data_IF_669667328413
#
_entry.id   IF_669667328413
#
_cell.length_a   1.000
_cell.length_b   1.000
_cell.length_c   1.000
_cell.angle_alpha   90.00
_cell.angle_beta   90.00
_cell.angle_gamma   90.00
#
_symmetry.space_group_name_H-M   'P 1'
#
loop_
_entity.id
_entity.type
_entity.pdbx_description
1 polymer ?
#
# COMPACT_ATOMS: atom_id res chain seq x y z
N UNK A 1 -16.86 -1.76 -11.87
CA UNK A 1 -16.32 -0.40 -12.96
C UNK A 1 -16.77 0.59 -13.46
N UNK A 2 -18.58 0.88 -13.10
CA UNK A 2 -19.20 1.82 -14.18
C UNK A 2 -19.15 2.36 -13.99
N UNK A 3 -19.12 2.83 -12.06
CA UNK A 3 -18.68 4.52 -11.34
C UNK A 3 -17.39 4.79 -11.60
N UNK A 4 -16.15 3.79 -11.91
CA UNK A 4 -15.00 4.73 -12.20
C UNK A 4 -15.33 4.98 -13.81
N UNK A 5 -15.72 4.75 -14.52
CA UNK A 5 -15.98 5.34 -16.01
C UNK A 5 -16.81 6.28 -15.82
N UNK A 6 -17.66 6.44 -15.29
CA UNK A 6 -18.74 7.78 -15.09
C UNK A 6 -18.02 8.67 -14.13
N UNK A 7 -17.25 8.31 -13.35
CA UNK A 7 -15.99 9.32 -12.30
C UNK A 7 -15.43 9.90 -13.60
N UNK A 8 -14.84 9.36 -14.44
CA UNK A 8 -13.68 10.08 -15.77
C UNK A 8 -14.56 10.54 -16.98
N UNK A 9 -15.97 10.46 -17.03
CA UNK A 9 -16.52 11.33 -17.77
C UNK A 9 -16.74 12.27 -17.33
N UNK A 10 -17.12 12.33 -15.75
CA UNK A 10 -18.03 13.23 -15.44
C UNK A 10 -16.47 14.79 -15.62
N UNK A 11 -15.05 14.27 -14.91
CA UNK A 11 -14.12 14.91 -14.99
C UNK A 11 -14.14 15.33 -16.59
N UNK A 12 -13.80 14.65 -17.38
CA UNK A 12 -14.14 14.91 -18.94
C UNK A 12 -14.81 16.19 -19.35
N UNK A 13 -15.94 16.07 -19.03
CA UNK A 13 -16.99 16.52 -19.11
C UNK A 13 -17.15 17.92 -18.69
N UNK A 14 -16.60 18.49 -17.37
CA UNK A 14 -16.37 19.80 -17.09
C UNK A 14 -14.70 20.20 -17.58
N UNK A 15 -14.34 19.27 -17.57
CA UNK A 15 -13.05 20.03 -18.35
C UNK A 15 -13.16 20.72 -19.75
N UNK A 16 -13.72 19.65 -20.54
CA UNK A 16 -14.38 20.27 -22.08
C UNK A 16 -15.35 21.82 -21.64
N UNK A 17 -16.77 21.57 -20.85
CA UNK A 17 -17.08 22.86 -20.51
C UNK A 17 -16.60 23.74 -19.85
N UNK A 18 -15.47 23.92 -19.71
CA UNK A 18 -14.72 24.82 -18.68
C UNK A 18 -14.84 25.92 -18.82
N UNK A 19 -15.54 26.36 -19.60
CA UNK A 19 -15.93 27.90 -19.86
C UNK A 19 -17.42 28.34 -19.39
N UNK A 20 -18.37 27.30 -19.10
CA UNK A 20 -19.35 27.16 -19.14
C UNK A 20 -19.71 26.87 -17.62
N UNK A 21 -19.31 25.53 -16.78
CA UNK A 21 -18.82 24.78 -16.16
C UNK A 21 -18.60 25.15 -15.24
N UNK A 22 -18.13 26.00 -13.58
CA UNK A 22 -16.71 26.56 -12.80
C UNK A 22 -15.77 24.96 -12.18
N UNK A 23 -14.80 24.65 -12.42
CA UNK A 23 -14.24 23.63 -12.22
C UNK A 23 -14.59 23.01 -11.28
N UNK A 24 -14.79 23.70 -9.89
CA UNK A 24 -15.81 23.04 -8.57
C UNK A 24 -16.74 22.09 -8.49
N UNK A 25 -17.14 21.93 -9.97
CA UNK A 25 -17.60 20.63 -10.21
C UNK A 25 -16.82 19.29 -10.17
N UNK A 26 -15.99 19.49 -10.19
CA UNK A 26 -15.07 18.11 -10.49
C UNK A 26 -14.58 17.82 -8.49
N UNK A 27 -15.28 18.00 -7.79
CA UNK A 27 -15.37 17.73 -6.72
C UNK A 27 -16.56 16.63 -6.47
N UNK A 28 -17.57 16.66 -7.14
CA UNK A 28 -18.79 15.86 -7.24
C UNK A 28 -18.43 14.24 -7.86
N UNK A 29 -17.26 14.51 -8.57
CA UNK A 29 -16.89 13.33 -9.41
C UNK A 29 -16.85 12.03 -8.47
N UNK A 30 -16.17 11.90 -7.36
CA UNK A 30 -16.23 10.83 -6.41
C UNK A 30 -17.63 9.94 -5.78
N UNK A 31 -18.85 10.73 -6.36
CA UNK A 31 -20.23 10.70 -5.83
C UNK A 31 -20.37 9.28 -6.88
N UNK A 32 -19.77 9.50 -8.42
CA UNK A 32 -19.86 8.54 -8.93
C UNK A 32 -18.95 7.08 -8.79
N UNK A 33 -18.54 7.18 -7.70
CA UNK A 33 -17.81 5.67 -7.38
C UNK A 33 -18.58 5.10 -5.75
N UNK A 34 -19.35 5.62 -5.68
CA UNK A 34 -20.55 5.03 -4.78
C UNK A 34 -20.71 4.11 -5.49
N UNK A 35 -21.35 3.52 -6.89
CA UNK A 35 -21.66 3.28 -7.63
C UNK A 35 -20.24 2.02 -7.87
N UNK A 36 -20.84 0.81 -7.27
CA UNK A 36 -19.71 -0.24 -7.37
C UNK A 36 -18.07 0.14 -6.92
N UNK A 37 -18.33 0.87 -5.63
CA UNK A 37 -17.13 1.38 -5.08
C UNK A 37 -15.52 1.28 -4.81
N UNK A 38 -15.38 1.58 -6.46
CA UNK A 38 -14.16 2.55 -6.63
C UNK A 38 -13.59 1.14 -7.00
N UNK A 39 -11.90 2.29 -7.08
CA UNK A 39 -10.98 1.24 -7.47
C UNK A 39 -11.08 0.33 -6.42
N UNK A 40 -10.92 0.43 -5.14
CA UNK A 40 -10.50 -0.50 -4.18
C UNK A 40 -11.41 -2.03 -4.35
N UNK A 41 -12.59 -1.82 -4.84
CA UNK A 41 -13.37 -3.07 -4.93
C UNK A 41 -13.19 -4.14 -5.77
N UNK A 42 -12.70 -3.06 -7.13
CA UNK A 42 -11.94 -4.03 -8.68
C UNK A 42 -10.91 -4.54 -7.83
N UNK A 43 -10.30 -3.90 -6.98
CA UNK A 43 -8.41 -4.74 -6.52
C UNK A 43 -9.29 -5.97 -5.39
N UNK A 44 -10.15 -6.20 -4.74
CA UNK A 44 -10.44 -7.13 -3.94
C UNK A 44 -11.13 -8.14 -4.90
N UNK A 45 -11.91 -7.64 -5.98
CA UNK A 45 -12.49 -8.51 -7.21
C UNK A 45 -11.48 -9.78 -7.81
N UNK A 46 -10.34 -8.53 -8.09
CA UNK A 46 -9.43 -9.27 -8.68
C UNK A 46 -8.50 -10.03 -8.22
N UNK A 47 -8.20 -9.61 -6.70
CA UNK A 47 -7.33 -11.08 -5.70
C UNK A 47 -8.59 -12.18 -5.59
N UNK A 48 -9.69 -12.23 -5.06
CA UNK A 48 -10.64 -13.26 -5.41
C UNK A 48 -10.51 -13.82 -5.90
N UNK A 49 -10.74 -13.45 -7.10
CA UNK A 49 -11.33 -14.18 -8.86
C UNK A 49 -10.03 -14.99 -8.98
N UNK A 50 -8.84 -14.32 -8.80
CA UNK A 50 -7.27 -14.99 -8.60
C UNK A 50 -7.34 -16.14 -7.70
N UNK A 51 -7.41 -16.15 -6.44
CA UNK A 51 -7.64 -16.87 -5.26
C UNK A 51 -8.83 -18.41 -5.31
N UNK A 52 -9.79 -17.97 -6.42
CA UNK A 52 -10.87 -19.42 -6.60
C UNK A 52 -10.36 -19.68 -7.50
N UNK A 53 -9.61 -19.41 -8.95
CA UNK A 53 -9.00 -20.00 -9.75
C UNK A 53 -7.83 -20.85 -9.47
N UNK A 54 -7.27 -20.89 -8.55
CA UNK A 54 -5.42 -20.89 -7.99
C UNK A 54 -5.40 -21.91 -7.07
N UNK A 55 -4.58 -22.87 -7.82
CA UNK A 55 -4.02 -23.83 -6.27
C UNK A 55 -2.94 -23.40 -5.81
N UNK A 56 -2.77 -23.53 -4.28
CA UNK A 56 -1.96 -23.06 -3.64
C UNK A 56 -0.87 -22.89 -3.55
N UNK A 57 0.03 -23.43 -4.02
CA UNK A 57 1.05 -23.91 -4.55
C UNK A 57 1.50 -22.96 -5.62
N UNK A 58 0.70 -22.14 -6.63
CA UNK A 58 0.60 -21.18 -7.85
C UNK A 58 -0.04 -20.18 -7.30
N UNK A 59 -0.63 -19.83 -6.19
CA UNK A 59 -1.08 -18.25 -5.81
C UNK A 59 -0.08 -17.84 -5.46
N UNK A 60 0.61 -17.66 -4.89
CA UNK A 60 1.85 -16.72 -4.62
C UNK A 60 2.20 -16.50 -5.88
N UNK A 61 2.65 -17.24 -7.08
CA UNK A 61 3.23 -16.71 -8.56
C UNK A 61 2.22 -16.13 -9.00
N UNK A 62 1.21 -16.13 -8.99
CA UNK A 62 0.00 -15.38 -9.74
C UNK A 62 0.07 -13.61 -9.37
N UNK A 63 -0.03 -13.93 -7.97
CA UNK A 63 0.01 -12.51 -7.13
C UNK A 63 0.70 -11.85 -7.61
N UNK A 64 2.09 -11.98 -7.34
CA UNK A 64 3.23 -11.66 -7.78
C UNK A 64 3.77 -11.22 -9.23
N UNK A 65 3.23 -12.37 -10.59
CA UNK A 65 2.44 -11.92 -11.91
C UNK A 65 1.80 -10.64 -11.74
N UNK A 66 0.95 -10.43 -10.77
CA UNK A 66 -0.09 -8.98 -10.80
C UNK A 66 0.77 -7.84 -10.46
N UNK A 67 1.49 -7.58 -9.42
CA UNK A 67 1.89 -6.70 -8.95
C UNK A 67 3.30 -6.59 -10.00
N UNK A 68 3.43 -7.02 -10.61
CA UNK A 68 5.18 -6.92 -11.65
C UNK A 68 4.19 -6.56 -12.81
N UNK A 69 2.82 -6.66 -13.34
CA UNK A 69 2.29 -6.09 -14.14
C UNK A 69 1.77 -4.74 -13.51
N UNK A 70 1.68 -4.66 -12.24
CA UNK A 70 0.83 -2.90 -12.32
C UNK A 70 2.04 -2.06 -12.45
N UNK A 71 3.57 -2.82 -11.80
CA UNK A 71 5.03 -1.81 -11.98
C UNK A 71 5.06 -1.77 -13.74
N UNK A 72 5.30 -2.50 -14.67
CA UNK A 72 5.21 -2.15 -16.05
C UNK A 72 4.17 -1.52 -16.26
N UNK A 73 2.87 -1.67 -15.87
CA UNK A 73 1.94 -0.79 -16.17
C UNK A 73 2.45 0.71 -16.05
N UNK A 74 2.91 1.63 -14.80
CA UNK A 74 3.07 2.64 -14.42
C UNK A 74 4.46 2.71 -14.85
N UNK A 75 5.32 1.97 -15.20
CA UNK A 75 6.54 2.15 -16.41
C UNK A 75 5.77 3.44 -17.78
N UNK A 76 5.58 1.95 -18.34
CA UNK A 76 5.37 2.44 -19.72
C UNK A 76 3.97 3.46 -19.80
N UNK A 77 2.80 3.24 -19.26
CA UNK A 77 1.78 4.48 -19.04
C UNK A 77 2.41 5.69 -18.84
N UNK A 78 3.15 6.47 -17.97
CA UNK A 78 3.25 7.78 -17.82
C UNK A 78 4.26 8.39 -19.12
N UNK A 79 4.88 7.34 -19.55
CA UNK A 79 6.17 7.73 -20.55
C UNK A 79 5.25 7.84 -22.29
N UNK A 80 4.27 7.07 -22.09
CA UNK A 80 3.32 6.70 -23.46
C UNK A 80 2.68 8.31 -23.17
N UNK A 81 1.48 8.22 -22.13
CA UNK A 81 1.46 9.73 -22.00
C UNK A 81 2.13 11.05 -21.61
N UNK A 82 3.50 10.90 -21.72
CA UNK A 82 4.25 11.78 -22.04
C UNK A 82 4.86 12.07 -23.28
N UNK A 83 4.62 10.98 -24.05
CA UNK A 83 4.66 11.34 -25.92
C UNK A 83 3.31 12.06 -26.51
N UNK A 84 2.83 11.35 -26.12
CA UNK A 84 1.20 11.66 -26.53
C UNK A 84 1.01 13.18 -26.08
N UNK A 85 1.13 13.77 -25.21
CA UNK A 85 1.03 15.30 -24.68
C UNK A 85 1.79 15.70 -25.74
N UNK A 86 2.17 15.58 -26.10
CA UNK A 86 3.39 16.44 -27.37
C UNK A 86 2.54 17.02 -27.92
N UNK A 87 1.35 16.14 -28.46
CA UNK A 87 0.74 16.74 -29.59
C UNK A 87 -0.68 17.53 -29.17
N UNK A 88 -1.32 16.48 -28.15
CA UNK A 88 -1.99 17.06 -27.42
C UNK A 88 -2.55 16.99 -26.01
N UNK A 89 -2.48 17.23 -24.90
CA UNK A 89 -3.19 16.56 -23.63
C UNK A 89 -4.63 15.80 -23.20
N UNK A 90 -5.52 15.82 -24.62
CA UNK A 90 -6.73 15.13 -24.60
C UNK A 90 -6.10 13.68 -24.86
N UNK A 91 -5.28 13.73 -25.82
CA UNK A 91 -5.31 12.18 -26.59
C UNK A 91 -5.16 10.89 -25.68
N UNK A 92 -3.68 11.41 -24.34
CA UNK A 92 -3.86 9.78 -23.50
C UNK A 92 -4.62 10.00 -22.31
N UNK A 93 -5.59 11.30 -22.33
CA UNK A 93 -7.20 11.20 -21.52
C UNK A 93 -7.65 10.50 -21.97
N UNK A 94 -8.18 10.53 -23.97
CA UNK A 94 -8.93 9.26 -24.44
C UNK A 94 -8.40 8.48 -24.22
N UNK A 95 -7.53 8.07 -24.77
CA UNK A 95 -6.43 6.74 -24.38
C UNK A 95 -7.02 5.69 -23.62
N UNK A 96 -6.57 6.58 -22.42
CA UNK A 96 -6.93 5.98 -20.65
C UNK A 96 -8.08 5.75 -20.57
N UNK A 97 -9.16 6.59 -21.02
CA UNK A 97 -10.60 6.15 -20.68
C UNK A 97 -10.88 5.09 -21.77
N UNK A 98 -10.55 5.04 -23.16
CA UNK A 98 -10.58 3.31 -24.08
C UNK A 98 -10.26 2.64 -23.43
N UNK A 99 -8.89 2.75 -23.15
CA UNK A 99 -8.08 1.04 -22.05
C UNK A 99 -9.01 0.71 -20.79
N UNK A 100 -9.25 1.47 -19.85
CA UNK A 100 -10.45 1.36 -19.40
C UNK A 100 -11.95 0.82 -19.11
N UNK A 101 -12.30 1.61 -20.19
CA UNK A 101 -13.38 0.57 -20.65
C UNK A 101 -13.71 -0.91 -21.61
N UNK A 102 -12.49 -0.45 -22.17
CA UNK A 102 -12.07 -1.98 -22.52
C UNK A 102 -11.48 -3.41 -21.90
N UNK A 103 -10.63 -2.54 -20.62
CA UNK A 103 -10.99 -3.74 -19.46
C UNK A 103 -11.69 -4.03 -18.60
N UNK A 104 -12.58 -3.48 -19.06
CA UNK A 104 -14.29 -3.75 -18.08
C UNK A 104 -14.72 -4.01 -19.02
N UNK A 105 -14.97 -4.13 -20.29
CA UNK A 105 -15.53 -5.23 -21.15
C UNK A 105 -15.21 -6.65 -21.37
N UNK A 106 -13.64 -6.38 -21.12
CA UNK A 106 -13.06 -8.10 -20.84
C UNK A 106 -13.79 -8.68 -19.34
N UNK A 107 -13.89 -7.99 -18.66
CA UNK A 107 -14.23 -8.40 -17.14
C UNK A 107 -16.03 -9.22 -17.56
N UNK A 108 -16.21 -9.03 -18.65
CA UNK A 108 -17.50 -9.58 -18.63
C UNK A 108 -17.59 -11.29 -19.82
N UNK A 109 -16.47 -10.92 -20.02
CA UNK A 109 -16.03 -12.63 -20.51
C UNK A 109 -15.78 -13.57 -19.48
N UNK A 110 -15.61 -13.27 -18.55
CA UNK A 110 -14.88 -13.64 -17.52
C UNK A 110 -15.86 -14.54 -17.14
N UNK A 111 -16.24 -15.94 -16.87
CA UNK A 111 -17.01 -16.95 -16.30
C UNK A 111 -17.01 -16.64 -14.76
N UNK A 112 -18.52 -16.93 -13.98
CA UNK A 112 -18.19 -16.73 -12.80
C UNK A 112 -17.39 -17.55 -12.49
N UNK A 113 -16.64 -17.60 -11.25
CA UNK A 113 -15.69 -18.16 -10.28
C UNK A 113 -15.84 -18.59 -9.18
N UNK A 114 -17.17 -18.41 -8.55
CA UNK A 114 -17.41 -18.59 -7.41
C UNK A 114 -17.98 -20.16 -6.96
N UNK A 115 -18.58 -20.47 -8.07
CA UNK A 115 -19.22 -22.34 -8.39
C UNK A 115 -17.73 -23.19 -7.86
N UNK A 116 -16.59 -22.85 -8.51
CA UNK A 116 -15.47 -23.71 -8.38
C UNK A 116 -14.86 -23.56 -6.81
N UNK A 117 -15.28 -22.62 -5.77
CA UNK A 117 -14.80 -22.88 -4.46
C UNK A 117 -16.03 -23.97 -3.72
N UNK A 118 -17.21 -24.00 -4.04
CA UNK A 118 -18.25 -24.96 -3.46
C UNK A 118 -17.99 -26.67 -3.64
N UNK A 119 -17.24 -26.68 -5.13
CA UNK A 119 -16.96 -27.68 -5.58
C UNK A 119 -16.04 -28.55 -4.68
N UNK A 120 -14.76 -27.56 -4.34
CA UNK A 120 -13.58 -27.75 -4.05
C UNK A 120 -14.07 -27.84 -2.01
N UNK A 121 -14.95 -27.15 -1.67
CA UNK A 121 -15.07 -27.57 -0.32
C UNK A 121 -16.25 -28.71 -0.24
N UNK A 122 -16.96 -28.63 -1.03
CA UNK A 122 -17.74 -30.47 -0.87
C UNK A 122 -17.18 -31.54 -0.97
N UNK A 123 -16.09 -31.21 -2.26
CA UNK A 123 -15.11 -32.62 -2.13
C UNK A 123 -14.35 -33.11 -0.65
N UNK A 124 -13.79 -32.06 0.19
CA UNK A 124 -13.22 -31.92 0.69
C UNK A 124 -14.38 -32.42 2.05
N UNK A 125 -15.55 -32.11 2.32
CA UNK A 125 -16.68 -33.10 3.46
C UNK A 125 -17.21 -34.13 3.22
N UNK A 126 -17.18 -34.95 1.58
CA UNK A 126 -17.57 -35.81 1.36
C UNK A 126 -16.72 -37.21 1.98
N UNK A 127 -15.48 -36.66 2.81
CA UNK A 127 -14.55 -37.52 3.34
C UNK A 127 -14.85 -38.10 4.99
N UNK A 128 -15.51 -36.91 5.17
CA UNK A 128 -16.14 -36.92 6.69
C UNK A 128 -17.26 -36.44 6.99
N UNK A 129 -18.38 -36.64 6.43
CA UNK A 129 -19.67 -36.23 7.33
C UNK A 129 -20.87 -37.23 7.06
N UNK A 130 -20.48 -38.69 7.79
CA UNK A 130 -21.63 -39.34 8.87
C UNK A 130 -22.30 -38.38 10.13
N UNK A 131 -23.41 -38.13 9.88
CA UNK A 131 -24.45 -37.77 11.27
C UNK A 131 -25.37 -36.92 10.91
N UNK A 132 -26.17 -36.59 11.24
CA UNK A 132 -27.36 -35.76 11.31
C UNK A 132 -27.03 -34.25 11.93
N UNK A 133 -27.70 -33.15 11.43
CA UNK A 133 -28.71 -32.91 12.41
C UNK A 133 -29.03 -31.52 11.66
N UNK A 134 -30.36 -31.22 11.71
CA UNK A 134 -31.02 -30.05 10.76
C UNK A 134 -31.61 -28.97 11.46
N UNK A 135 -31.31 -27.69 10.91
CA UNK A 135 -31.60 -26.79 11.78
C UNK A 135 -32.97 -25.73 10.44
N UNK A 136 -33.77 -25.11 10.38
CA UNK A 136 -35.07 -24.80 9.58
C UNK A 136 -34.89 -23.44 9.00
N UNK A 137 -34.80 -23.19 7.55
CA UNK A 137 -34.27 -21.72 6.92
C UNK A 137 -36.14 -20.54 7.50
N UNK A 138 -35.35 -19.82 7.80
CA UNK A 138 -35.93 -19.00 7.96
C UNK A 138 -35.36 -17.30 8.41
N UNK A 139 -35.25 -16.44 7.04
CA UNK A 139 -34.75 -15.76 6.61
C UNK A 139 -36.26 -14.29 6.49
N UNK A 140 -36.41 -14.25 7.66
CA UNK A 140 -37.22 -13.01 7.86
C UNK A 140 -36.03 -11.97 9.08
N UNK A 141 -36.08 -10.88 8.02
CA UNK A 141 -35.06 -9.60 8.82
C UNK A 141 -35.19 -8.77 8.24
N UNK A 142 -36.40 -7.73 8.21
CA UNK A 142 -36.55 -6.21 7.72
C UNK A 142 -35.49 -5.02 8.95
N UNK A 143 -34.61 -5.84 9.62
CA UNK A 143 -34.18 -4.79 10.57
C UNK A 143 -33.19 -3.43 10.10
N UNK A 144 -33.62 -2.24 9.81
CA UNK A 144 -33.08 -0.93 9.54
C UNK A 144 -31.99 -1.18 9.27
N UNK A 145 -31.17 -1.00 8.39
CA UNK A 145 -29.64 -1.13 7.88
C UNK A 145 -29.00 0.17 8.85
N UNK A 146 -29.17 1.20 9.75
CA UNK A 146 -28.97 1.87 10.53
C UNK A 146 -29.04 1.06 11.53
N UNK A 147 -29.64 0.53 11.84
CA UNK A 147 -29.47 -0.42 13.38
C UNK A 147 -28.13 -1.35 13.49
N UNK A 148 -28.18 -1.80 11.92
CA UNK A 148 -27.20 -3.00 11.50
C UNK A 148 -25.98 -1.98 11.08
N UNK A 149 -25.72 -0.48 10.85
CA UNK A 149 -24.50 -0.28 10.91
C UNK A 149 -24.21 0.26 12.44
N UNK A 150 -25.04 0.82 12.78
CA UNK A 150 -24.65 1.37 14.55
C UNK A 150 -24.27 -0.18 15.12
N UNK A 151 -24.73 -1.17 15.29
CA UNK A 151 -24.28 -2.16 15.75
C UNK A 151 -22.61 -3.44 15.38
N UNK A 152 -23.07 -3.15 14.11
CA UNK A 152 -21.61 -3.22 13.35
C UNK A 152 -20.58 -2.01 14.01
N UNK A 153 -20.48 -0.74 13.87
CA UNK A 153 -19.86 0.02 14.32
C UNK A 153 -19.73 -0.07 16.36
N UNK A 154 -20.62 -0.61 16.80
CA UNK A 154 -20.43 -0.77 17.92
C UNK A 154 -19.59 -1.81 18.06
N UNK A 155 -19.53 -2.94 17.64
CA UNK A 155 -19.00 -3.87 17.44
C UNK A 155 -17.55 -3.97 16.51
N UNK A 156 -16.87 -3.18 15.74
CA UNK A 156 -16.01 -2.59 15.41
C UNK A 156 -15.09 -2.30 16.46
N UNK A 157 -15.48 -1.04 17.10
CA UNK A 157 -15.15 -0.25 18.26
C UNK A 157 -14.59 -1.10 19.31
N UNK A 158 -15.73 -2.33 19.67
CA UNK A 158 -15.28 -3.40 20.75
C UNK A 158 -13.97 -3.64 20.06
N UNK A 159 -14.03 -4.30 19.07
CA UNK A 159 -12.92 -5.02 18.73
C UNK A 159 -11.29 -4.24 18.36
N UNK A 160 -11.60 -2.63 18.36
CA UNK A 160 -10.65 -1.86 18.22
C UNK A 160 -10.18 -1.59 19.21
N UNK A 161 -11.06 -1.63 21.11
CA UNK A 161 -11.15 -1.53 22.05
C UNK A 161 -10.07 -2.72 22.74
N UNK A 162 -10.41 -4.02 21.99
CA UNK A 162 -9.61 -5.02 22.29
C UNK A 162 -8.36 -4.82 21.73
N UNK A 163 -8.31 -4.58 20.49
CA UNK A 163 -7.16 -4.18 19.72
C UNK A 163 -5.70 -3.36 20.24
N UNK A 164 -6.62 -2.12 21.77
CA UNK A 164 -5.70 -1.64 22.24
C UNK A 164 -5.30 -2.41 23.49
N UNK A 165 -5.45 -3.90 24.14
CA UNK A 165 -5.05 -3.88 25.22
C UNK A 165 -3.82 -5.39 24.23
N UNK A 166 -3.45 -5.02 23.10
CA UNK A 166 -2.36 -5.91 22.60
C UNK A 166 -1.65 -3.88 22.56
N UNK A 167 -1.73 -3.43 22.47
CA UNK A 167 -1.29 -1.69 22.22
C UNK A 167 -0.21 -1.32 23.64
N UNK A 168 -0.37 -2.77 24.52
CA UNK A 168 0.73 -2.43 25.99
C UNK A 168 1.41 -2.09 26.17
N UNK A 169 2.12 -2.51 24.35
CA UNK A 169 3.67 -2.52 24.49
C UNK A 169 4.07 -1.46 23.87
N UNK A 170 5.11 -0.29 24.37
CA UNK A 170 5.01 0.92 24.07
C UNK A 170 6.60 0.85 22.41
N UNK A 171 6.94 -0.17 22.03
CA UNK A 171 7.63 -0.15 20.80
C UNK A 171 6.57 -0.44 19.76
N UNK A 172 5.66 -1.46 19.83
CA UNK A 172 4.66 -1.45 18.94
C UNK A 172 3.18 -0.56 18.64
N UNK A 173 3.44 0.26 19.99
CA UNK A 173 2.28 1.69 19.40
C UNK A 173 3.53 2.84 18.81
N UNK A 174 4.99 2.83 19.04
CA UNK A 174 5.53 3.79 18.40
C UNK A 174 5.67 3.02 16.83
N UNK A 175 6.23 1.82 16.76
CA UNK A 175 6.19 1.32 14.97
C UNK A 175 5.07 1.25 14.28
N UNK A 176 3.57 0.90 15.19
CA UNK A 176 2.30 1.80 14.43
C UNK A 176 1.81 2.59 14.04
N UNK A 177 2.53 4.20 15.11
CA UNK A 177 2.64 5.09 14.63
C UNK A 177 3.21 5.58 12.95
N UNK A 178 4.05 4.96 12.93
CA UNK A 178 5.06 5.42 11.55
C UNK A 178 4.11 4.74 10.40
N UNK A 179 3.03 3.90 10.66
CA UNK A 179 2.46 3.68 9.14
C UNK A 179 2.02 4.77 8.52
N UNK A 180 1.94 6.02 9.43
CA UNK A 180 1.29 7.51 8.61
C UNK A 180 2.14 7.56 7.50
N UNK A 181 3.43 7.16 7.22
CA UNK A 181 4.32 7.06 6.51
C UNK A 181 3.85 6.91 5.00
N UNK A 182 3.58 5.89 5.02
CA UNK A 182 2.85 4.90 3.81
C UNK A 182 1.28 6.03 2.98
N UNK A 183 0.94 6.78 3.34
CA UNK A 183 -0.39 7.88 2.66
C UNK A 183 0.55 8.88 2.47
N UNK A 184 1.14 9.45 3.54
CA UNK A 184 2.22 10.31 3.56
C UNK A 184 2.72 10.86 1.94
N UNK A 185 3.92 9.64 1.98
CA UNK A 185 4.44 9.48 0.82
C UNK A 185 4.07 9.04 -0.57
N UNK A 186 2.57 8.30 -0.54
CA UNK A 186 2.14 8.40 -1.60
C UNK A 186 1.10 9.74 -2.06
N UNK A 187 0.83 10.38 -1.57
CA UNK A 187 0.54 12.44 -1.52
C UNK A 187 1.81 12.83 -2.22
N UNK A 188 2.81 12.87 -1.59
CA UNK A 188 4.04 13.27 -2.37
C UNK A 188 4.48 12.94 -3.46
N UNK A 189 4.36 11.89 -3.66
CA UNK A 189 4.29 11.28 -5.59
C UNK A 189 3.21 11.88 -6.24
N UNK A 190 2.04 12.31 -5.80
CA UNK A 190 1.10 12.95 -7.05
C UNK A 190 1.45 14.19 -6.47
N UNK A 191 1.66 14.86 -5.82
CA UNK A 191 2.12 16.45 -5.86
C UNK A 191 3.66 17.20 -6.55
N UNK A 192 4.94 15.47 -6.17
CA UNK A 192 5.90 15.84 -7.09
C UNK A 192 6.05 16.66 -8.95
N UNK A 193 4.58 15.83 -8.90
CA UNK A 193 4.93 16.11 -10.74
C UNK A 193 4.15 17.68 -11.24
N UNK A 194 3.37 18.03 -9.80
CA UNK A 194 3.16 19.49 -10.41
C UNK A 194 4.25 20.49 -9.29
N UNK A 195 4.80 19.66 -8.58
CA UNK A 195 6.02 20.50 -7.63
C UNK A 195 6.75 21.03 -8.43
N UNK A 196 7.58 20.02 -9.50
CA UNK A 196 8.45 19.81 -10.15
C UNK A 196 8.30 21.00 -11.37
N UNK A 197 7.17 20.79 -12.39
CA UNK A 197 6.78 21.34 -13.18
C UNK A 197 6.62 23.01 -12.86
N UNK A 198 6.15 23.52 -11.73
CA UNK A 198 5.19 25.14 -11.14
C UNK A 198 7.00 25.53 -10.78
N UNK A 199 7.78 24.88 -9.93
CA UNK A 199 9.50 25.38 -9.24
C UNK A 199 10.52 25.53 -10.30
N UNK A 200 10.37 24.82 -10.91
CA UNK A 200 11.74 24.27 -12.30
C UNK A 200 11.49 25.04 -13.65
N UNK A 201 10.30 25.40 -13.62
CA UNK A 201 9.45 25.74 -15.26
C UNK A 201 9.83 24.14 -16.40
N UNK A 202 9.75 23.39 -15.86
CA UNK A 202 9.77 22.29 -16.38
C UNK A 202 8.64 21.38 -16.85
N UNK A 203 8.61 21.32 -18.33
CA UNK A 203 7.20 20.98 -18.93
C UNK A 203 6.41 20.09 -18.33
N UNK A 204 5.14 19.96 -18.15
CA UNK A 204 3.84 18.91 -17.41
C UNK A 204 4.73 17.36 -18.16
N UNK A 205 4.48 17.95 -19.95
CA UNK A 205 5.03 17.05 -20.79
C UNK A 205 6.14 15.85 -20.15
N UNK A 206 7.26 16.52 -19.66
CA UNK A 206 8.24 15.55 -19.34
C UNK A 206 8.37 15.06 -17.72
N UNK A 207 7.69 15.91 -17.47
CA UNK A 207 7.29 15.36 -15.77
C UNK A 207 6.38 13.99 -15.64
N UNK A 208 5.86 13.96 -16.12
CA UNK A 208 5.72 12.66 -16.51
C UNK A 208 6.48 11.49 -16.53
N UNK A 209 7.61 11.82 -17.22
CA UNK A 209 8.74 10.76 -17.20
C UNK A 209 9.18 10.25 -16.33
N UNK A 210 9.34 11.04 -15.13
CA UNK A 210 9.72 11.09 -13.78
C UNK A 210 9.26 10.04 -12.69
N UNK A 211 7.66 10.19 -13.11
CA UNK A 211 6.83 8.53 -12.75
C UNK A 211 7.32 7.69 -13.06
N UNK A 212 7.56 7.65 -14.87
CA UNK A 212 8.16 6.12 -15.24
C UNK A 212 9.72 5.90 -14.57
N UNK A 213 10.70 6.91 -14.68
CA UNK A 213 11.88 6.72 -13.98
C UNK A 213 11.51 6.22 -12.61
N UNK A 214 11.12 6.90 -11.48
CA UNK A 214 10.48 6.11 -10.47
C UNK A 214 10.37 4.89 -10.21
N UNK A 215 9.06 4.91 -11.26
CA UNK A 215 8.67 2.98 -11.38
C UNK A 215 9.68 1.96 -11.71
N UNK A 216 11.22 2.79 -12.55
CA UNK A 216 12.42 1.86 -12.71
C UNK A 216 12.85 1.65 -11.92
N UNK A 217 12.89 2.89 -10.91
CA UNK A 217 13.92 2.50 -9.45
C UNK A 217 13.42 1.86 -8.39
N UNK A 218 12.20 1.89 -8.13
CA UNK A 218 11.09 1.04 -7.61
C UNK A 218 11.01 -0.57 -8.20
N UNK A 219 11.14 -0.82 -9.20
CA UNK A 219 11.29 -2.23 -9.76
C UNK A 219 12.89 -2.25 -9.38
N UNK A 220 13.81 -1.50 -10.11
CA UNK A 220 15.22 -2.07 -9.51
C UNK A 220 15.14 -2.45 -7.96
N UNK A 221 14.64 -1.34 -6.97
CA UNK A 221 14.81 -1.55 -5.93
C UNK A 221 13.96 -2.73 -5.09
N UNK A 222 13.19 -3.31 -5.80
CA UNK A 222 12.86 -4.72 -5.27
C UNK A 222 12.67 -6.53 -5.98
N UNK A 223 13.05 -6.08 -7.11
CA UNK A 223 13.99 -7.11 -8.15
C UNK A 223 15.43 -7.70 -7.67
N UNK A 224 16.21 -6.45 -7.53
CA UNK A 224 17.62 -6.57 -7.41
C UNK A 224 18.26 -6.52 -6.00
N UNK A 225 18.08 -4.89 -5.86
CA UNK A 225 18.40 -4.30 -4.60
C UNK A 225 18.21 -5.42 -3.14
N UNK A 226 16.60 -5.38 -2.88
CA UNK A 226 16.32 -6.08 -1.49
C UNK A 226 16.83 -7.69 -1.58
N UNK A 227 16.70 -8.53 -2.53
CA UNK A 227 16.95 -9.61 -2.43
C UNK A 227 18.42 -9.96 -2.00
N UNK A 228 19.04 -9.30 -2.97
CA UNK A 228 20.63 -8.93 -2.45
C UNK A 228 20.87 -8.39 -1.32
N UNK A 229 20.21 -7.24 -0.49
CA UNK A 229 20.93 -7.35 0.84
C UNK A 229 20.05 -8.13 1.95
N UNK A 230 18.96 -8.54 1.17
CA UNK A 230 18.81 -10.07 2.02
C UNK A 230 19.68 -11.09 2.39
N UNK A 231 20.34 -11.27 1.15
CA UNK A 231 21.36 -12.52 1.10
C UNK A 231 22.77 -11.76 1.71
N UNK A 232 23.06 -10.20 1.53
CA UNK A 232 23.88 -10.06 2.31
C UNK A 232 24.03 -9.92 3.59
N UNK A 233 22.90 -9.86 3.56
CA UNK A 233 22.53 -9.52 5.36
C UNK A 233 22.37 -10.90 6.24
N UNK A 234 22.23 -12.00 5.39
CA UNK A 234 22.04 -13.26 6.68
C UNK A 234 23.47 -13.94 6.02
N UNK A 235 23.40 -14.02 4.49
CA UNK A 235 25.72 -14.72 4.67
C UNK A 235 26.81 -13.77 5.26
N UNK A 236 26.96 -12.76 5.51
CA UNK A 236 28.60 -11.99 4.94
C UNK A 236 27.90 -11.34 6.88
N UNK A 237 26.80 -10.95 7.18
CA UNK A 237 26.98 -10.48 8.50
C UNK A 237 26.21 -10.86 9.83
N UNK A 238 25.61 -12.66 9.26
CA UNK A 238 24.92 -13.09 10.17
C UNK A 238 24.13 -12.68 11.14
N UNK A 239 23.58 -11.82 10.78
CA UNK A 239 22.35 -10.96 11.76
C UNK A 239 21.44 -11.48 11.79
N UNK A 240 20.54 -12.23 12.63
CA UNK A 240 19.48 -13.22 13.08
C UNK A 240 18.21 -12.20 12.19
N UNK A 241 17.65 -13.11 11.31
CA UNK A 241 16.40 -12.67 11.31
C UNK A 241 15.21 -11.28 11.34
N UNK A 242 15.31 -11.26 12.74
CA UNK A 242 14.51 -10.11 13.35
C UNK A 242 15.21 -8.56 13.80
N UNK A 243 16.72 -8.86 14.30
CA UNK A 243 17.19 -8.15 14.30
C UNK A 243 17.41 -7.30 12.94
N UNK A 244 17.97 -7.96 11.81
CA UNK A 244 17.77 -7.98 9.99
C UNK A 244 16.75 -6.65 10.02
N UNK A 245 15.77 -7.07 10.05
CA UNK A 245 14.44 -5.93 9.98
C UNK A 245 14.09 -4.76 11.04
N UNK A 246 14.73 -4.63 11.70
CA UNK A 246 15.04 -3.35 12.49
C UNK A 246 16.07 -2.62 11.91
N UNK A 247 17.12 -3.44 11.36
CA UNK A 247 18.29 -2.33 11.18
C UNK A 247 18.02 -1.99 9.62
N UNK A 248 17.35 -2.84 8.77
CA UNK A 248 16.74 -2.11 7.40
C UNK A 248 15.70 -1.49 7.39
N UNK A 249 14.85 -1.38 8.46
CA UNK A 249 13.98 -0.46 8.75
C UNK A 249 14.74 1.16 9.08
N UNK A 250 15.45 0.62 9.90
CA UNK A 250 16.18 1.92 10.06
C UNK A 250 17.13 2.88 9.16
N UNK A 251 17.70 2.01 8.71
CA UNK A 251 18.18 2.74 7.32
C UNK A 251 17.47 2.98 6.43
N UNK A 252 16.04 2.42 5.97
CA UNK A 252 15.14 2.47 4.51
C UNK A 252 14.61 4.54 5.34
N UNK A 253 14.51 4.64 6.32
CA UNK A 253 13.60 5.49 7.20
C UNK A 253 14.75 7.15 7.43
N UNK A 254 16.02 6.60 7.22
CA UNK A 254 16.99 7.64 6.90
C UNK A 254 16.91 7.95 5.75
N UNK A 255 17.25 6.88 3.96
CA UNK A 255 17.21 7.08 2.91
C UNK A 255 15.90 7.79 2.87
N UNK A 256 15.28 7.48 3.14
CA UNK A 256 13.51 8.85 2.83
C UNK A 256 13.64 9.70 3.96
N UNK A 257 13.70 10.15 5.02
CA UNK A 257 14.40 11.73 4.93
C UNK A 257 14.99 12.37 4.29
N UNK A 258 16.18 11.22 4.02
CA UNK A 258 17.57 12.54 2.91
C UNK A 258 17.01 12.41 1.60
N UNK A 259 16.29 11.58 1.02
CA UNK A 259 15.59 12.10 -0.15
C UNK A 259 14.43 12.83 -0.36
N UNK A 260 13.57 13.08 0.79
CA UNK A 260 12.61 14.21 1.24
C UNK A 260 12.96 15.76 1.61
N UNK A 261 14.43 15.45 2.05
CA UNK A 261 14.49 16.74 2.15
C UNK A 261 15.48 17.36 1.04
N UNK A 262 16.02 16.13 0.43
CA UNK A 262 16.57 16.70 -0.80
C UNK A 262 15.69 17.54 -1.97
N UNK A 263 14.79 16.38 -2.39
CA UNK A 263 13.68 17.27 -2.74
C UNK A 263 13.21 18.74 -2.12
N UNK A 264 12.90 19.12 -1.27
CA UNK A 264 12.65 20.24 -0.26
C UNK A 264 13.26 20.92 -1.06
N UNK A 265 15.15 20.91 -0.51
CA UNK A 265 15.72 22.08 -0.61
C UNK A 265 16.05 22.50 -1.34
N UNK A 266 15.87 21.59 -2.91
CA UNK A 266 16.50 21.32 -4.60
C UNK A 266 16.47 22.60 -5.14
N UNK A 267 18.11 23.66 -5.43
CA UNK A 267 17.89 24.71 -6.36
C UNK A 267 17.76 24.33 -7.82
N UNK A 268 18.32 23.01 -8.06
CA UNK A 268 18.13 22.85 -9.16
C UNK A 268 17.38 21.34 -9.91
N UNK A 269 16.63 21.59 -10.99
CA UNK A 269 16.22 20.17 -11.47
C UNK A 269 16.68 18.55 -11.06
N UNK A 270 18.26 18.72 -11.25
CA UNK A 270 18.83 17.40 -11.58
C UNK A 270 19.09 17.08 -10.03
N UNK A 271 18.91 17.99 -8.94
CA UNK A 271 18.64 17.49 -7.65
C UNK A 271 17.71 17.08 -6.88
N UNK A 272 16.90 17.76 -7.62
CA UNK A 272 15.10 17.02 -7.65
C UNK A 272 14.75 15.64 -7.62
N UNK A 273 15.62 15.57 -8.91
CA UNK A 273 15.89 14.38 -9.90
C UNK A 273 16.19 13.16 -8.81
N UNK A 274 17.18 13.61 -8.23
CA UNK A 274 18.35 12.65 -6.93
C UNK A 274 17.82 12.66 -6.11
N UNK A 275 16.74 13.58 -5.47
CA UNK A 275 16.29 13.29 -4.41
C UNK A 275 15.11 12.51 -4.45
N UNK A 276 14.29 12.39 -5.79
CA UNK A 276 13.01 11.61 -6.25
C UNK A 276 14.06 10.73 -5.99
N UNK A 277 14.77 9.75 -6.99
CA UNK A 277 15.17 8.42 -6.71
C UNK A 277 15.89 8.21 -5.14
N UNK A 278 16.72 9.23 -4.56
CA UNK A 278 16.93 8.84 -3.51
C UNK A 278 15.79 8.11 -2.32
N UNK A 279 14.63 9.21 -2.62
CA UNK A 279 13.32 8.79 -1.85
C UNK A 279 12.58 7.58 -1.74
N UNK A 280 13.12 6.91 -3.46
CA UNK A 280 12.21 6.04 -3.76
C UNK A 280 12.99 4.90 -3.40
N UNK A 281 14.66 4.62 -2.89
CA UNK A 281 15.34 3.85 -2.44
C UNK A 281 14.74 3.65 -0.94
N UNK A 282 14.33 4.24 -0.82
CA UNK A 282 13.75 4.29 1.06
C UNK A 282 12.34 3.55 0.89
N UNK A 283 11.84 3.73 -0.12
CA UNK A 283 10.25 3.48 -0.21
C UNK A 283 9.89 1.53 0.37
N UNK A 284 11.24 0.97 0.30
CA UNK A 284 11.07 -0.62 0.72
C UNK A 284 11.25 -0.34 2.21
N UNK A 285 10.96 0.86 3.41
CA UNK A 285 10.52 0.79 4.44
C UNK A 285 9.07 0.35 4.69
N UNK A 286 8.39 0.80 4.08
CA UNK A 286 6.77 -0.05 4.32
C UNK A 286 6.77 -1.16 4.63
N UNK A 287 7.39 -2.25 3.57
CA UNK A 287 7.39 -3.85 3.61
C UNK A 287 8.01 -4.24 4.68
N UNK A 288 9.00 -3.76 5.13
CA UNK A 288 9.82 -3.98 5.91
C UNK A 288 9.38 -3.67 7.76
N UNK A 289 9.09 -2.60 7.70
CA UNK A 289 8.45 -1.84 8.57
C UNK A 289 6.71 -2.79 8.86
N UNK A 290 5.93 -3.33 7.54
CA UNK A 290 5.24 -4.73 7.98
C UNK A 290 5.78 -5.93 8.30
N UNK A 291 6.99 -6.57 8.09
CA UNK A 291 7.40 -7.68 8.51
C UNK A 291 7.43 -7.56 9.71
N UNK A 292 8.70 -6.38 9.97
CA UNK A 292 9.23 -6.12 12.00
C UNK A 292 8.14 -6.00 12.80
N UNK A 293 6.71 -5.98 12.32
CA UNK A 293 5.69 -5.62 13.34
C UNK A 293 5.16 -6.75 13.50
N UNK A 294 5.04 -8.02 12.46
CA UNK A 294 4.50 -8.78 12.72
C UNK A 294 5.16 -10.17 13.39
N UNK A 295 6.70 -9.77 13.62
CA UNK A 295 7.10 -10.43 14.66
C UNK A 295 7.32 -10.07 15.85
N UNK A 296 6.73 -9.13 16.41
CA UNK A 296 6.73 -8.87 17.57
C UNK A 296 5.23 -9.23 18.29
N UNK A 297 3.83 -9.93 17.41
CA UNK A 297 2.85 -10.23 17.55
C UNK A 297 2.54 -11.75 17.31
N UNK A 298 1.92 -12.70 18.58
CA UNK A 298 1.93 -13.84 18.23
C UNK A 298 0.38 -14.15 17.13
N UNK A 299 0.51 -15.54 16.46
CA UNK A 299 0.00 -15.58 15.43
C UNK A 299 -1.46 -15.57 15.78
N UNK A 300 -2.35 -15.44 16.80
CA UNK A 300 -3.28 -15.56 16.84
C UNK A 300 -3.73 -14.02 16.72
N UNK A 301 -3.04 -12.53 17.22
CA UNK A 301 -3.36 -11.69 17.41
C UNK A 301 -2.97 -10.76 16.05
N UNK A 302 -2.32 -11.45 15.17
CA UNK A 302 -1.77 -10.44 13.62
C UNK A 302 -2.84 -9.83 12.78
N UNK A 303 -4.50 -10.41 12.86
CA UNK A 303 -5.47 -9.90 12.71
C UNK A 303 -6.12 -8.92 12.71
N UNK A 304 -5.84 -8.53 14.38
CA UNK A 304 -5.98 -7.44 14.74
C UNK A 304 -5.25 -5.91 14.50
N UNK A 305 -3.18 -6.79 14.61
CA UNK A 305 -2.74 -5.51 14.38
C UNK A 305 -2.71 -5.35 12.81
N UNK A 306 -3.08 -6.26 11.56
CA UNK A 306 -3.86 -5.86 10.49
C UNK A 306 -4.75 -4.58 10.25
N UNK A 307 -5.51 -5.04 11.28
CA UNK A 307 -6.66 -3.55 11.33
C UNK A 307 -6.08 -2.47 11.81
N UNK A 308 -5.29 -2.31 12.91
CA UNK A 308 -4.75 -1.07 13.58
C UNK A 308 -4.02 -0.34 12.65
N UNK A 309 -3.17 -1.14 11.75
CA UNK A 309 -2.43 -0.43 10.70
C UNK A 309 -3.37 -0.10 9.80
N UNK A 310 -4.40 -0.61 9.35
CA UNK A 310 -5.42 -0.14 8.28
C UNK A 310 -5.90 1.08 8.79
N UNK A 311 -6.20 1.15 9.77
CA UNK A 311 -6.75 2.50 10.85
C UNK A 311 -5.99 3.58 10.63
N UNK A 312 -4.60 3.50 11.20
CA UNK A 312 -3.90 4.10 11.09
C UNK A 312 -3.40 4.82 9.34
N UNK A 313 -3.25 3.82 8.67
CA UNK A 313 -3.37 4.20 7.32
C UNK A 313 -4.36 4.93 6.57
N UNK A 314 -5.64 4.95 6.86
CA UNK A 314 -6.43 5.47 6.48
C UNK A 314 -7.08 6.63 7.32
N UNK A 315 -6.81 6.80 8.16
CA UNK A 315 -6.49 8.42 8.95
C UNK A 315 -5.69 9.12 8.58
N UNK A 316 -4.31 8.46 8.31
CA UNK A 316 -3.06 9.19 7.77
C UNK A 316 -3.58 9.15 5.84
N UNK A 317 -4.29 9.05 5.42
CA UNK A 317 -4.88 9.11 4.04
C UNK A 317 -5.77 10.67 4.11
N UNK A 318 -6.88 10.30 5.23
CA UNK A 318 -7.61 11.48 5.21
C UNK A 318 -6.88 12.53 5.63
N UNK A 319 -5.80 12.74 6.38
CA UNK A 319 -5.15 13.98 6.76
C UNK A 319 -4.33 14.84 5.58
N UNK A 320 -3.25 12.98 4.94
CA UNK A 320 -2.66 13.66 4.53
C UNK A 320 -3.11 14.29 2.78
N UNK A 321 -4.21 14.35 1.94
CA UNK A 321 -4.60 14.58 0.96
C UNK A 321 -4.56 16.84 1.39
N UNK A 322 -5.68 17.08 2.27
CA UNK A 322 -5.57 18.43 2.59
C UNK A 322 -4.77 18.80 2.86
N UNK A 323 -3.52 18.13 3.66
CA UNK A 323 -2.29 18.48 4.28
C UNK A 323 -1.24 19.23 3.64
N UNK A 324 -1.29 18.35 2.41
CA UNK A 324 -0.29 18.53 1.24
C UNK A 324 -0.98 19.44 0.50
N UNK A 325 -1.94 19.28 0.11
CA UNK A 325 -2.48 20.39 -0.63
C UNK A 325 -2.66 22.15 0.17
N UNK A 326 -2.99 22.35 1.18
CA UNK A 326 -2.61 23.17 1.97
C UNK A 326 -1.10 24.02 2.24
N UNK A 327 -0.46 22.99 2.41
CA UNK A 327 1.56 22.83 2.30
C UNK A 327 2.08 23.56 1.01
N UNK A 328 1.22 22.96 0.11
CA UNK A 328 1.35 22.74 -1.44
C UNK A 328 0.98 24.97 -1.53
N UNK A 329 -0.22 25.26 -1.50
CA UNK A 329 -0.60 26.75 -1.43
C UNK A 329 -0.15 27.62 -0.98
N UNK A 330 0.48 27.25 0.37
CA UNK A 330 1.42 28.17 1.37
C UNK A 330 2.50 28.34 0.94
N UNK A 331 2.84 27.20 0.34
CA UNK A 331 4.46 27.15 -0.44
C UNK A 331 4.76 27.80 -1.29
N UNK A 332 3.54 27.66 -2.70
CA UNK A 332 3.25 28.60 -3.97
C UNK A 332 2.78 30.15 -3.53
N UNK A 333 2.34 30.81 -2.25
CA UNK A 333 2.18 32.00 -2.04
C UNK A 333 3.49 32.95 -1.18
N UNK A 334 4.26 32.00 -0.76
CA UNK A 334 5.52 32.37 0.00
C UNK A 334 6.62 32.39 -1.37
N UNK A 335 7.04 31.41 -2.26
CA UNK A 335 7.16 31.57 -3.77
C UNK A 335 8.94 31.42 -2.88
N UNK A 336 9.55 31.35 -4.51
CA UNK A 336 11.47 31.01 -4.13
C UNK A 336 11.30 29.62 -3.22
N UNK A 337 12.93 29.33 -2.30
CA UNK A 337 12.55 28.17 -1.81
C UNK A 337 11.54 27.52 -1.01
N UNK A 338 10.56 28.08 -0.68
CA UNK A 338 8.91 27.79 0.11
C UNK A 338 8.33 27.01 -0.34
N UNK A 339 8.01 26.78 -2.11
CA UNK A 339 7.68 26.13 -2.63
C UNK A 339 7.94 25.05 -2.65
N UNK A 340 9.39 24.03 -2.01
CA UNK A 340 8.90 23.13 -1.38
C UNK A 340 8.58 22.48 0.18
N UNK A 341 7.85 23.12 0.20
CA UNK A 341 7.16 23.18 2.34
C UNK A 341 6.60 21.34 2.13
N UNK A 342 5.66 21.14 0.96
CA UNK A 342 5.39 19.87 1.22
C UNK A 342 6.24 18.88 1.48
N UNK A 343 7.15 19.05 0.74
CA UNK A 343 8.29 17.59 1.19
C UNK A 343 9.40 17.69 2.72
N UNK A 344 9.45 19.02 3.07
CA UNK A 344 9.65 19.66 4.53
C UNK A 344 8.74 19.35 5.30
N UNK A 345 7.62 19.18 5.47
CA UNK A 345 6.36 18.47 6.17
C UNK A 345 6.55 16.98 5.73
N UNK A 346 7.15 16.27 4.72
CA UNK A 346 6.73 14.88 4.90
C UNK A 346 8.41 14.31 5.54
N UNK A 347 9.60 15.55 5.24
CA UNK A 347 11.10 15.18 5.82
C UNK A 347 11.13 15.40 7.42
N UNK A 348 9.89 16.39 7.77
CA UNK A 348 9.78 16.02 9.32
C UNK A 348 9.21 14.85 10.08
N UNK A 349 8.22 14.61 9.33
CA UNK A 349 7.25 13.81 9.85
C UNK A 349 7.94 12.08 9.57
N UNK A 350 9.05 12.04 8.58
CA UNK A 350 9.88 10.76 8.56
C UNK A 350 10.95 10.75 9.50
N UNK A 351 11.23 11.89 9.72
CA UNK A 351 12.65 12.11 11.21
C UNK A 351 11.69 11.73 12.26
N UNK A 352 10.52 12.33 12.71
CA UNK A 352 9.69 11.83 13.62
C UNK A 352 9.71 10.49 13.78
N UNK A 353 9.28 9.50 12.43
CA UNK A 353 9.69 8.38 12.71
C UNK A 353 10.66 7.44 12.66
N UNK A 354 11.68 7.83 12.21
CA UNK A 354 13.19 7.61 12.63
C UNK A 354 13.13 7.66 13.80
N UNK A 355 13.47 8.88 14.97
CA UNK A 355 13.36 9.11 16.15
C UNK A 355 12.34 7.70 16.74
N UNK A 356 10.92 7.67 16.39
CA UNK A 356 9.77 6.59 16.93
C UNK A 356 10.64 4.38 16.85
N UNK A 357 11.03 4.68 15.25
CA UNK A 357 12.45 3.53 15.37
C UNK A 357 13.01 3.31 16.10
N UNK A 358 14.03 4.15 15.93
CA UNK A 358 15.20 3.95 16.98
C UNK A 358 14.23 3.84 18.89
N UNK A 359 13.77 4.82 19.30
CA UNK A 359 13.02 4.21 20.65
C UNK A 359 12.48 2.86 20.43
N UNK A 360 11.84 2.80 19.88
CA UNK A 360 11.53 1.72 19.77
C UNK A 360 12.41 0.15 19.79
N UNK A 361 13.50 0.67 19.09
CA UNK A 361 14.21 -0.76 19.12
C UNK A 361 15.24 -0.79 20.60
N UNK A 362 15.25 0.81 20.84
CA UNK A 362 16.17 0.74 22.14
C UNK A 362 15.29 0.22 23.32
N UNK A 363 13.85 0.06 22.98
CA UNK A 363 12.95 -0.28 24.03
C UNK A 363 13.28 -1.75 24.61
N UNK A 364 12.77 -2.53 23.10
CA UNK A 364 13.49 -3.41 22.65
C UNK A 364 14.52 -4.25 22.84
N UNK A 365 15.59 -3.89 22.76
CA UNK A 365 16.90 -3.72 23.11
C UNK A 365 17.21 -4.19 24.93
N UNK A 366 16.35 -3.22 25.73
CA UNK A 366 16.40 -2.81 27.16
C UNK A 366 15.53 -3.84 27.90
N UNK A 367 14.79 -4.68 27.18
CA UNK A 367 13.41 -5.67 27.65
C UNK A 367 13.61 -6.82 27.37
N UNK A 368 14.96 -7.06 26.73
CA UNK A 368 15.27 -8.50 26.26
C UNK A 368 13.68 -9.43 25.66
N UNK A 369 13.82 -8.44 24.23
CA UNK A 369 12.62 -9.06 23.74
C UNK A 369 12.51 -10.14 23.54
N UNK A 370 12.09 -11.55 23.42
CA UNK A 370 12.16 -12.72 22.11
C UNK A 370 11.03 -12.35 21.44
N UNK A 371 11.87 -13.18 20.22
CA UNK A 371 11.17 -12.79 18.73
C UNK A 371 10.27 -14.12 18.47
N UNK A 372 9.42 -14.16 17.45
CA UNK A 372 8.71 -14.96 17.20
C UNK A 372 9.50 -16.09 16.32
N UNK A 373 10.48 -15.80 15.54
CA UNK A 373 11.37 -16.53 14.63
C UNK A 373 12.23 -17.31 16.14
N UNK A 374 12.51 -16.62 16.86
CA UNK A 374 13.62 -17.41 17.65
C UNK A 374 13.11 -18.64 18.51
N UNK A 375 11.72 -18.75 18.81
CA UNK A 375 11.34 -19.58 19.13
C UNK A 375 10.94 -20.99 17.96
N UNK A 376 11.14 -20.56 16.72
CA UNK A 376 10.95 -21.58 15.47
C UNK A 376 12.15 -22.70 15.17
N UNK A 377 13.46 -22.59 15.58
CA UNK A 377 14.50 -22.62 15.26
C UNK A 377 14.89 -23.52 16.65
N UNK A 378 14.50 -23.84 17.72
CA UNK A 378 14.93 -24.45 18.92
C UNK A 378 14.09 -25.90 18.43
N UNK A 379 12.74 -26.06 17.99
CA UNK A 379 12.47 -27.23 17.65
C UNK A 379 12.95 -28.48 16.23
N UNK A 380 14.10 -28.51 15.93
CA UNK A 380 14.62 -28.88 14.77
C UNK A 380 15.25 -29.81 15.01
N UNK A 381 16.08 -30.24 16.13
CA UNK A 381 17.49 -31.32 16.51
C UNK A 381 17.01 -31.94 17.86
N UNK A 382 15.90 -32.31 18.13
CA UNK A 382 16.11 -34.01 18.74
C UNK A 382 14.66 -34.85 18.29
N UNK A 383 15.17 -35.92 16.90
CA UNK A 383 14.76 -36.98 16.93
C UNK A 383 15.23 -38.09 15.71
N UNK A 384 16.98 -38.71 16.10
CA UNK A 384 17.56 -39.23 15.32
C UNK A 384 18.73 -39.94 16.48
N UNK A 385 17.68 -40.82 17.37
CA UNK A 385 18.55 -41.47 18.10
C UNK A 385 18.27 -42.79 18.60
N UNK A 386 18.73 -44.21 18.60
CA UNK A 386 17.74 -45.29 18.97
C UNK A 386 16.68 -45.92 18.37
N UNK A 387 16.24 -46.73 18.11
CA UNK A 387 16.60 -48.07 18.38
C UNK A 387 16.62 -48.98 16.57
N UNK A 388 17.12 -50.02 16.36
CA UNK A 388 18.45 -50.57 17.11
C UNK A 388 19.77 -51.56 16.33
N UNK A 389 20.47 -52.21 17.03
CA UNK A 389 21.50 -53.28 16.96
C UNK A 389 20.34 -54.73 17.47
N UNK A 390 20.39 -55.39 16.70
CA UNK A 390 20.49 -57.11 17.41
C UNK A 390 20.29 -58.33 16.01
N UNK A 391 20.96 -58.95 16.13
CA UNK A 391 21.60 -60.51 15.97
C UNK A 391 21.43 -60.73 14.71
#
# INVERSE_FOLDING_TARGET
MTGIILNYLWNILVMWFWHTLPLRLIWLSPIFTIIGGGTSVGAMAFFAIASDITTEAKRTYIFFLAAATDLVAQLIAPSLAAVLMAKSPWIPILLGMSFLTLGSLLILFVPETLHMQHQRTNTSHVALATSDDGFPHNCKSQTSLFATIKHKFSHTLRILQSSFSILNSAPLVLLLLTFIINPLTGQSIDISLRYISNRFHFPLRLSSFLWSLRAAVQLILFLLILPFLSKIMITCFKIPSSKKDLHLARTSILILTLGSLLIAIAPTLPLAILGMAVSTLGAGYISITRSLITTLVDRQHKGQLYAAVAVVETTGRLVAGPGFAKLYIVGLRLRGGWVGLPFFGLGIICGLAAVAVWSAGWIMSRRNWEWENDRGEVVGESDDTEENDIA
#
